data_IF_847408429849
#
_entry.id   IF_847408429849
#
_cell.length_a   1.000
_cell.length_b   1.000
_cell.length_c   1.000
_cell.angle_alpha   90.00
_cell.angle_beta   90.00
_cell.angle_gamma   90.00
#
_symmetry.space_group_name_H-M   'P 1'
#
loop_
_entity.id
_entity.type
_entity.pdbx_description
1 polymer ?
#
# COMPACT_ATOMS: atom_id res chain seq x y z
N UNK A 1 2.20 11.22 16.00
CA UNK A 1 1.80 10.83 14.52
C UNK A 1 2.76 10.18 14.21
N UNK A 2 3.68 9.10 14.76
CA UNK A 2 4.84 8.48 14.10
C UNK A 2 3.79 6.70 13.70
N UNK A 3 2.62 6.91 14.83
CA UNK A 3 1.51 5.90 14.17
C UNK A 3 1.11 5.74 12.93
N UNK A 4 0.82 6.05 12.02
CA UNK A 4 0.04 6.13 10.94
C UNK A 4 0.96 4.93 9.88
N UNK A 5 2.01 5.15 10.44
CA UNK A 5 3.04 4.62 8.61
C UNK A 5 2.51 2.98 9.10
N UNK A 6 2.37 2.27 10.02
CA UNK A 6 2.29 0.56 10.00
C UNK A 6 0.72 -0.05 9.30
N UNK A 7 -0.05 0.74 10.07
CA UNK A 7 -1.59 1.00 9.02
C UNK A 7 -1.46 0.23 7.93
N UNK A 8 -0.74 1.12 6.87
CA UNK A 8 -1.21 1.23 5.43
C UNK A 8 -0.25 0.72 4.17
N UNK A 9 0.61 -0.22 4.79
CA UNK A 9 1.15 -1.36 3.85
C UNK A 9 0.53 -2.93 4.27
N UNK A 10 0.01 -2.77 3.95
CA UNK A 10 -1.06 -4.51 3.69
C UNK A 10 -0.22 -4.81 3.19
N UNK A 11 -0.10 -6.43 3.42
CA UNK A 11 -0.02 -7.91 2.78
C UNK A 11 -0.10 -7.84 1.60
N UNK A 12 -1.75 -7.48 1.31
CA UNK A 12 -2.13 -7.22 0.00
C UNK A 12 -1.43 -6.48 -1.06
N UNK A 13 -0.55 -5.70 -0.75
CA UNK A 13 -0.14 -4.68 -1.17
C UNK A 13 1.08 -5.82 -2.24
N UNK A 14 1.53 -6.45 -1.64
CA UNK A 14 2.82 -7.10 -1.95
C UNK A 14 2.10 -8.17 -2.90
N UNK A 15 0.86 -8.94 -2.61
CA UNK A 15 0.55 -10.48 -3.24
C UNK A 15 -0.70 -9.20 -4.41
N UNK A 16 -1.21 -8.57 -4.49
CA UNK A 16 -1.75 -8.41 -5.92
C UNK A 16 -0.71 -7.40 -6.88
N UNK A 17 0.37 -7.47 -5.96
CA UNK A 17 1.49 -6.67 -7.21
C UNK A 17 1.70 -7.58 -8.11
N UNK A 18 1.31 -8.94 -8.09
CA UNK A 18 1.73 -10.22 -8.84
C UNK A 18 0.86 -10.07 -9.86
N UNK A 19 -0.35 -9.93 -9.43
CA UNK A 19 -1.50 -10.00 -10.17
C UNK A 19 -1.94 -8.52 -11.35
N UNK A 20 -1.41 -7.65 -10.41
CA UNK A 20 -1.72 -6.49 -11.25
C UNK A 20 -0.05 -6.23 -12.22
N UNK A 21 1.06 -7.12 -12.05
CA UNK A 21 1.78 -7.09 -13.45
C UNK A 21 1.63 -8.10 -14.16
N UNK A 22 0.90 -8.79 -14.14
CA UNK A 22 0.47 -9.79 -15.35
C UNK A 22 -0.47 -9.32 -16.24
N UNK A 23 -1.53 -8.47 -15.42
CA UNK A 23 -2.37 -8.06 -16.23
C UNK A 23 -1.89 -6.45 -16.71
N UNK A 24 -1.39 -5.87 -16.46
CA UNK A 24 -1.01 -4.30 -16.93
C UNK A 24 0.34 -4.43 -18.01
N UNK A 25 1.41 -4.73 -17.60
CA UNK A 25 2.52 -5.39 -17.17
C UNK A 25 3.77 -4.06 -17.06
N UNK A 26 4.54 -4.34 -16.73
CA UNK A 26 5.46 -3.38 -16.05
C UNK A 26 5.66 -1.90 -15.77
N UNK A 27 5.21 -1.18 -17.54
CA UNK A 27 5.22 0.26 -17.52
C UNK A 27 3.82 0.83 -17.10
N UNK A 28 2.59 -0.41 -17.59
CA UNK A 28 1.59 0.06 -17.40
C UNK A 28 1.07 0.11 -15.95
N UNK A 29 1.55 -1.12 -15.02
CA UNK A 29 1.87 -1.25 -13.64
C UNK A 29 2.02 0.52 -12.78
N UNK A 30 3.57 0.72 -13.28
CA UNK A 30 3.54 1.41 -12.85
C UNK A 30 3.31 3.52 -12.65
N UNK A 31 2.59 3.07 -14.64
CA UNK A 31 1.97 4.56 -14.87
C UNK A 31 0.40 4.26 -13.89
N UNK A 32 -0.29 3.39 -14.11
CA UNK A 32 -1.45 3.23 -13.10
C UNK A 32 -0.81 3.59 -11.37
N UNK A 33 -0.29 2.90 -10.63
CA UNK A 33 0.07 3.37 -9.47
C UNK A 33 0.18 4.96 -8.95
N UNK A 34 1.01 5.28 -10.35
CA UNK A 34 1.84 6.92 -10.01
C UNK A 34 0.57 7.91 -10.53
N UNK A 35 -0.57 8.00 -11.58
CA UNK A 35 -1.17 7.98 -11.70
C UNK A 35 -2.47 8.77 -10.34
N UNK A 36 -2.95 7.33 -9.99
CA UNK A 36 -3.90 7.22 -8.48
C UNK A 36 -2.81 7.68 -7.60
N UNK A 37 -1.67 7.50 -7.78
CA UNK A 37 -1.07 8.27 -6.32
C UNK A 37 -0.52 9.84 -6.46
N UNK A 38 -0.98 10.17 -7.82
CA UNK A 38 -1.12 12.00 -7.71
C UNK A 38 -2.55 12.17 -7.64
N UNK A 39 -3.76 11.42 -8.23
CA UNK A 39 -4.99 11.92 -7.55
C UNK A 39 -4.85 11.66 -5.84
N UNK A 40 -5.01 10.69 -5.16
CA UNK A 40 -4.77 10.40 -3.93
C UNK A 40 -4.00 11.50 -3.26
N UNK A 41 -2.57 12.16 -3.56
CA UNK A 41 -1.58 13.24 -3.30
C UNK A 41 -2.96 14.60 -3.31
N UNK A 42 -3.71 14.72 -4.25
CA UNK A 42 -4.51 15.91 -4.15
C UNK A 42 -5.36 15.57 -3.34
N UNK A 43 -6.06 14.26 -2.99
CA UNK A 43 -7.23 14.13 -2.16
C UNK A 43 -6.69 14.22 -0.69
N UNK A 44 -5.12 14.04 -0.48
CA UNK A 44 -4.79 14.14 0.97
C UNK A 44 -4.24 15.62 1.57
N UNK A 45 -4.45 16.53 0.21
CA UNK A 45 -3.95 17.91 0.22
C UNK A 45 -4.94 18.74 0.46
N UNK A 46 -6.51 18.28 0.18
CA UNK A 46 -7.75 18.97 0.70
C UNK A 46 -7.76 18.60 2.02
N UNK A 47 -7.61 17.25 2.15
CA UNK A 47 -7.76 16.66 3.73
C UNK A 47 -7.07 17.53 4.74
N UNK A 48 -5.95 17.66 4.01
CA UNK A 48 -4.72 17.95 5.01
C UNK A 48 -5.76 19.72 5.23
N UNK A 49 -5.66 20.71 4.51
CA UNK A 49 -6.35 22.00 4.58
C UNK A 49 -7.36 21.66 5.39
N UNK A 50 -8.95 20.88 5.39
CA UNK A 50 -10.06 21.09 6.02
C UNK A 50 -9.40 20.59 7.17
N UNK A 51 -8.68 19.78 7.49
CA UNK A 51 -8.38 19.00 8.75
C UNK A 51 -7.17 20.32 9.70
N UNK A 52 -6.71 20.65 9.29
CA UNK A 52 -5.77 21.71 9.77
C UNK A 52 -7.19 23.69 10.24
N UNK A 53 -8.52 23.39 9.19
CA UNK A 53 -9.01 24.48 9.21
C UNK A 53 -10.08 24.34 10.49
N UNK A 54 -10.69 23.22 10.75
CA UNK A 54 -11.65 22.39 10.98
C UNK A 54 -11.11 21.16 11.67
N UNK A 55 -10.68 21.39 13.06
CA UNK A 55 -10.23 20.11 13.88
C UNK A 55 -11.14 19.57 14.35
N UNK A 56 -12.10 18.70 13.69
CA UNK A 56 -13.24 18.20 14.21
C UNK A 56 -12.84 16.79 14.10
N UNK A 57 -12.50 15.99 16.00
CA UNK A 57 -12.34 14.94 16.21
C UNK A 57 -13.36 14.10 16.40
N UNK A 58 -14.97 14.05 15.81
CA UNK A 58 -15.96 13.31 15.98
C UNK A 58 -16.16 13.09 13.96
N UNK A 59 -15.66 12.23 13.44
CA UNK A 59 -16.20 12.15 11.71
C UNK A 59 -17.14 10.54 11.70
N UNK A 60 -18.41 10.53 12.35
CA UNK A 60 -19.72 9.75 12.42
C UNK A 60 -20.65 10.51 12.37
N UNK A 61 -20.73 11.83 12.97
CA UNK A 61 -21.53 12.56 12.87
C UNK A 61 -21.96 13.48 11.73
N UNK A 62 -21.27 13.96 10.45
CA UNK A 62 -21.82 14.85 9.91
C UNK A 62 -21.84 13.80 8.26
N UNK A 63 -21.40 12.28 8.37
CA UNK A 63 -22.05 11.61 7.27
C UNK A 63 -23.76 11.62 7.53
N UNK A 64 -24.09 11.39 8.84
CA UNK A 64 -25.65 10.82 9.72
C UNK A 64 -26.38 12.38 9.18
N UNK A 65 -25.77 13.37 8.93
CA UNK A 65 -26.65 14.84 8.71
C UNK A 65 -26.96 14.83 7.48
N UNK A 66 -26.61 13.87 6.61
CA UNK A 66 -26.75 14.11 5.04
C UNK A 66 -28.23 12.89 4.76
N UNK A 67 -28.56 11.86 5.38
CA UNK A 67 -29.41 10.86 5.31
C UNK A 67 -30.50 10.83 6.09
N UNK A 68 -31.88 11.43 5.91
CA UNK A 68 -32.93 11.29 6.89
C UNK A 68 -33.72 10.23 6.69
N UNK A 69 -33.66 9.12 7.76
CA UNK A 69 -33.96 8.28 8.16
C UNK A 69 -34.22 8.23 9.11
N UNK A 70 -35.62 7.12 9.77
CA UNK A 70 -36.37 7.60 11.22
C UNK A 70 -35.60 6.93 12.17
N UNK A 71 -34.14 6.66 12.47
CA UNK A 71 -33.82 5.95 13.39
C UNK A 71 -32.86 6.98 14.22
N UNK A 72 -33.22 7.02 15.67
CA UNK A 72 -32.66 7.88 16.57
C UNK A 72 -31.49 7.97 16.97
N UNK A 73 -30.99 9.19 16.53
CA UNK A 73 -29.11 9.18 16.33
C UNK A 73 -28.23 8.58 17.61
N UNK A 74 -29.29 8.21 18.92
CA UNK A 74 -28.25 7.52 19.92
C UNK A 74 -28.76 6.39 19.89
N UNK A 75 -29.57 5.55 18.97
CA UNK A 75 -29.60 4.01 19.12
C UNK A 75 -28.35 3.47 17.86
N UNK A 76 -27.74 4.25 16.81
CA UNK A 76 -26.56 4.15 16.08
C UNK A 76 -25.64 3.88 16.81
N UNK A 77 -24.79 5.30 17.82
CA UNK A 77 -24.22 5.57 18.48
C UNK A 77 -24.30 4.01 19.56
N UNK A 78 -25.20 4.21 20.47
CA UNK A 78 -25.15 2.69 21.76
C UNK A 78 -24.76 1.52 20.88
N UNK A 79 -25.15 0.89 19.08
CA UNK A 79 -24.85 -0.41 18.80
C UNK A 79 -23.42 -0.30 18.69
N UNK A 80 -23.13 0.45 18.13
CA UNK A 80 -21.36 0.85 17.63
C UNK A 80 -20.48 0.65 18.84
N UNK A 81 -20.89 1.48 19.83
CA UNK A 81 -20.66 1.86 21.39
C UNK A 81 -20.79 0.48 21.94
N UNK A 82 -21.66 -0.09 22.23
CA UNK A 82 -21.56 -1.83 22.72
C UNK A 82 -20.20 -2.47 22.11
N UNK A 83 -20.69 -2.40 21.08
CA UNK A 83 -19.26 -3.59 20.09
C UNK A 83 -18.20 -2.94 20.13
N UNK A 84 -17.70 -1.59 20.06
CA UNK A 84 -16.22 -0.95 20.24
C UNK A 84 -16.00 -1.22 21.74
N UNK A 85 -16.81 -0.93 23.00
CA UNK A 85 -16.50 -1.36 24.24
C UNK A 85 -16.43 -3.00 24.70
N UNK A 86 -16.65 -3.66 23.73
CA UNK A 86 -16.34 -5.11 24.14
C UNK A 86 -14.65 -5.21 23.07
N UNK A 87 -14.30 -4.29 22.34
CA UNK A 87 -13.04 -4.58 22.11
C UNK A 87 -11.91 -4.18 23.03
N UNK A 88 -12.63 -3.00 24.16
CA UNK A 88 -11.56 -2.25 24.14
C UNK A 88 -11.63 -2.31 25.61
N UNK A 89 -12.02 -3.81 26.23
CA UNK A 89 -11.56 -4.55 27.61
C UNK A 89 -10.05 -4.92 27.22
N UNK A 90 -9.75 -5.61 26.27
CA UNK A 90 -8.03 -5.92 25.93
C UNK A 90 -7.44 -4.56 26.03
N UNK A 91 -6.69 -4.20 26.92
CA UNK A 91 -5.65 -2.85 27.09
C UNK A 91 -4.96 -2.36 26.13
N UNK A 92 -5.67 -0.93 25.70
CA UNK A 92 -4.97 -0.49 24.84
C UNK A 92 -3.75 0.08 24.51
N UNK A 93 -2.92 -0.21 25.38
CA UNK A 93 -0.97 -0.09 25.19
C UNK A 93 -1.01 -1.70 24.93
N UNK A 94 -1.23 -2.50 25.28
CA UNK A 94 -0.70 -3.62 24.41
C UNK A 94 -0.95 -3.72 23.14
N UNK A 95 -1.88 -3.32 22.69
CA UNK A 95 -2.27 -2.90 21.03
C UNK A 95 -1.34 -2.11 20.49
N UNK A 96 -0.99 -0.62 21.18
CA UNK A 96 -0.04 0.10 20.24
C UNK A 96 1.45 -0.58 20.25
N UNK A 97 1.83 -1.00 21.84
CA UNK A 97 3.18 -1.97 21.60
C UNK A 97 2.90 -2.90 20.42
N UNK A 98 2.33 -3.70 20.28
CA UNK A 98 1.91 -5.25 19.34
C UNK A 98 2.12 -3.85 17.82
N UNK A 99 1.37 -3.11 17.57
CA UNK A 99 1.39 -2.23 16.53
C UNK A 99 2.45 -1.75 15.96
N UNK A 100 3.50 -1.59 16.99
CA UNK A 100 5.15 -1.14 16.76
C UNK A 100 5.60 -1.98 16.53
N UNK A 101 5.87 -3.10 16.98
CA UNK A 101 6.83 -4.38 16.52
C UNK A 101 6.27 -5.21 15.56
N UNK A 102 4.82 -5.23 15.26
CA UNK A 102 4.38 -5.15 13.65
C UNK A 102 4.57 -4.50 12.49
N UNK A 103 4.79 -2.80 12.79
CA UNK A 103 4.71 -1.82 11.92
C UNK A 103 6.86 -1.67 11.37
N UNK A 104 7.56 -2.12 12.05
CA UNK A 104 9.28 -2.35 12.60
C UNK A 104 9.25 -3.95 11.37
N UNK A 105 8.54 -5.04 11.71
CA UNK A 105 8.74 -6.42 10.72
C UNK A 105 8.08 -5.81 9.29
N UNK A 106 7.38 -5.29 9.02
CA UNK A 106 6.82 -4.40 7.67
C UNK A 106 8.08 -3.63 6.92
N UNK A 107 8.59 -2.90 7.86
CA UNK A 107 9.89 -2.02 7.37
C UNK A 107 11.35 -2.60 7.10
N UNK A 108 11.21 -3.62 7.98
CA UNK A 108 12.64 -4.77 7.76
C UNK A 108 12.53 -5.36 6.47
N UNK A 109 11.03 -6.20 6.27
CA UNK A 109 10.59 -6.53 5.09
C UNK A 109 10.87 -5.78 4.24
N UNK A 110 10.20 -4.94 3.18
CA UNK A 110 10.56 -3.64 2.66
C UNK A 110 11.84 -3.57 2.35
N UNK A 111 12.46 -3.10 3.01
CA UNK A 111 14.54 -3.26 3.07
C UNK A 111 14.74 -4.44 2.74
N UNK A 112 14.25 -5.78 3.05
CA UNK A 112 15.17 -6.90 2.64
C UNK A 112 14.55 -7.25 0.98
N UNK A 113 13.59 -6.80 0.78
CA UNK A 113 12.93 -6.85 -0.92
C UNK A 113 13.69 -6.22 -1.54
N UNK A 114 13.93 -4.52 -1.01
CA UNK A 114 14.61 -4.32 -1.99
C UNK A 114 16.12 -4.35 -2.20
N UNK A 115 16.63 -4.78 -1.09
CA UNK A 115 18.02 -5.14 -0.97
C UNK A 115 18.29 -6.87 -1.79
N UNK A 116 17.47 -7.77 -2.29
CA UNK A 116 16.98 -8.81 -2.67
C UNK A 116 17.02 -8.44 -3.80
N UNK A 117 15.91 -7.83 -4.62
CA UNK A 117 15.73 -6.93 -5.91
C UNK A 117 17.17 -6.74 -6.66
N UNK A 118 17.98 -5.58 -5.54
CA UNK A 118 18.76 -5.25 -6.66
C UNK A 118 20.21 -6.43 -6.55
N UNK A 119 20.16 -7.15 -5.92
CA UNK A 119 21.13 -8.49 -5.84
C UNK A 119 20.83 -9.46 -6.93
N UNK A 120 19.76 -9.32 -7.06
CA UNK A 120 19.14 -9.80 -8.11
C UNK A 120 19.52 -9.38 -9.70
N UNK A 121 19.00 -8.66 -9.61
CA UNK A 121 18.87 -7.46 -10.65
C UNK A 121 20.36 -6.76 -11.36
N UNK A 122 21.19 -7.31 -10.47
CA UNK A 122 22.73 -6.73 -11.03
C UNK A 122 23.27 -8.08 -11.21
N UNK A 123 22.90 -9.18 -10.84
CA UNK A 123 23.40 -10.88 -11.16
C UNK A 123 24.15 -11.40 -9.87
N UNK A 124 24.52 -10.78 -9.01
CA UNK A 124 24.94 -11.07 -8.29
C UNK A 124 24.47 -12.54 -7.52
N UNK A 125 23.11 -12.67 -7.83
CA UNK A 125 22.63 -13.62 -7.30
C UNK A 125 21.41 -14.46 -8.43
N UNK A 126 22.38 -15.49 -8.82
CA UNK A 126 21.72 -15.87 -10.36
C UNK A 126 22.91 -15.58 -11.44
N UNK A 127 23.93 -14.98 -11.50
CA UNK A 127 25.23 -15.25 -12.16
C UNK A 127 24.95 -14.13 -13.65
N UNK A 128 23.15 -13.89 -14.25
CA UNK A 128 22.72 -13.25 -15.21
C UNK A 128 22.33 -11.86 -14.84
N UNK A 129 23.19 -10.77 -15.30
CA UNK A 129 22.81 -9.43 -15.19
C UNK A 129 20.88 -9.23 -15.98
N UNK A 130 20.24 -8.96 -15.40
CA UNK A 130 18.65 -8.76 -15.85
C UNK A 130 18.49 -7.47 -16.52
N UNK A 131 18.42 -6.40 -15.33
CA UNK A 131 18.58 -5.57 -15.30
C UNK A 131 16.72 -5.05 -16.08
N UNK A 132 16.95 -4.39 -16.67
CA UNK A 132 15.41 -4.08 -17.72
C UNK A 132 15.05 -4.49 -18.99
N UNK A 133 15.63 -5.76 -18.98
CA UNK A 133 15.53 -6.82 -19.80
C UNK A 133 13.75 -7.13 -20.09
N UNK A 134 13.17 -7.78 -18.97
CA UNK A 134 11.52 -7.16 -18.85
C UNK A 134 11.20 -6.33 -19.90
N UNK A 135 11.05 -5.05 -19.43
CA UNK A 135 11.01 -3.92 -20.46
C UNK A 135 11.05 -4.20 -21.79
N UNK A 136 11.60 -5.11 -22.45
CA UNK A 136 11.77 -5.02 -23.93
C UNK A 136 11.34 -6.28 -24.25
N UNK A 137 11.23 -7.18 -23.53
CA UNK A 137 10.95 -8.83 -23.73
C UNK A 137 11.06 -9.47 -22.18
N UNK A 138 9.47 -9.69 -22.37
CA UNK A 138 8.17 -9.60 -23.34
C UNK A 138 7.68 -8.46 -23.67
N UNK A 139 7.79 -6.75 -23.28
CA UNK A 139 7.52 -6.07 -23.25
C UNK A 139 6.96 -4.83 -22.29
N UNK A 140 6.70 -3.57 -22.49
CA UNK A 140 6.32 -2.61 -21.40
C UNK A 140 4.62 -2.46 -20.65
N UNK A 141 4.27 -3.43 -21.58
CA UNK A 141 2.56 -3.60 -21.44
C UNK A 141 2.17 -4.73 -21.57
N UNK A 142 1.22 -5.18 -20.82
CA UNK A 142 0.94 -6.67 -21.10
C UNK A 142 -0.59 -7.10 -22.03
N UNK A 143 -1.59 -6.14 -21.93
CA UNK A 143 -2.86 -6.02 -22.55
C UNK A 143 -2.78 -4.71 -23.34
N UNK A 144 -1.97 -4.31 -23.02
CA UNK A 144 -1.62 -2.43 -23.86
C UNK A 144 -2.44 -1.76 -23.20
N UNK A 145 -3.43 -0.53 -23.14
CA UNK A 145 -4.04 0.05 -23.07
C UNK A 145 -4.85 -0.49 -22.06
N UNK A 146 -5.91 -1.52 -22.21
CA UNK A 146 -6.71 -2.28 -21.73
C UNK A 146 -6.08 -2.83 -20.02
N UNK A 147 -5.20 -3.54 -19.85
CA UNK A 147 -4.40 -4.24 -18.85
C UNK A 147 -4.05 -2.73 -18.35
N UNK A 148 -3.60 -1.79 -18.61
CA UNK A 148 -3.92 -0.39 -17.56
C UNK A 148 -5.20 -0.21 -17.02
N UNK A 149 -5.82 -0.02 -17.86
CA UNK A 149 -7.33 0.69 -17.20
C UNK A 149 -7.91 -0.67 -16.05
N UNK A 150 -7.75 -1.76 -16.34
CA UNK A 150 -8.09 -3.01 -15.59
C UNK A 150 -7.80 -3.02 -14.34
N UNK A 151 -6.31 -2.15 -14.03
CA UNK A 151 -5.66 -2.45 -12.34
C UNK A 151 -5.80 -1.24 -11.95
N UNK A 152 -6.74 -0.28 -12.57
CA UNK A 152 -7.05 1.04 -11.43
C UNK A 152 -7.63 1.21 -10.84
N UNK A 153 -8.49 0.07 -10.26
CA UNK A 153 -9.06 0.06 -9.52
C UNK A 153 -8.49 -0.79 -8.21
N UNK A 154 -7.61 -2.11 -8.57
CA UNK A 154 -6.84 -2.33 -8.19
C UNK A 154 -5.73 -0.78 -7.00
N UNK A 155 -5.19 -0.70 -8.21
CA UNK A 155 -4.29 0.37 -7.44
C UNK A 155 -5.14 1.59 -6.62
N UNK A 156 -6.34 1.73 -6.66
CA UNK A 156 -6.90 2.60 -5.58
C UNK A 156 -7.23 1.60 -4.40
N UNK A 157 -7.85 1.06 -4.31
CA UNK A 157 -7.61 -0.16 -3.33
C UNK A 157 -6.91 -0.18 -2.24
N UNK A 158 -5.10 -0.24 -3.37
CA UNK A 158 -4.05 -0.55 -2.25
C UNK A 158 -3.51 0.79 -1.59
N UNK A 159 -4.12 1.81 -1.93
CA UNK A 159 -4.09 3.20 -1.06
C UNK A 159 -4.96 3.07 -0.61
N UNK A 160 -5.34 2.45 -0.18
CA UNK A 160 -6.49 3.00 0.86
C UNK A 160 -6.20 2.88 2.63
N UNK A 161 -6.79 3.55 3.61
CA UNK A 161 -5.87 3.65 4.73
C UNK A 161 -4.99 4.66 4.41
N UNK A 162 -4.73 5.55 3.55
CA UNK A 162 -3.89 7.18 3.86
C UNK A 162 -4.84 7.64 4.00
N UNK A 163 -6.11 7.78 4.17
CA UNK A 163 -6.99 8.77 4.51
C UNK A 163 -7.11 8.94 6.29
N UNK A 164 -6.36 8.19 7.02
CA UNK A 164 -6.36 7.84 8.19
C UNK A 164 -5.73 9.01 8.90
N UNK A 165 -4.76 9.95 8.30
CA UNK A 165 -4.29 10.86 8.86
C UNK A 165 -5.13 12.27 8.97
N UNK A 166 -6.08 12.10 7.84
CA UNK A 166 -7.68 12.59 8.53
C UNK A 166 -8.06 12.68 10.08
N UNK A 167 -8.27 11.43 10.17
CA UNK A 167 -8.97 11.15 11.71
C UNK A 167 -8.01 11.11 12.79
N UNK A 168 -6.28 11.08 12.71
CA UNK A 168 -5.81 11.29 13.77
C UNK A 168 -5.79 12.79 13.53
N UNK A 169 -5.95 13.68 12.72
CA UNK A 169 -5.90 14.97 12.69
C UNK A 169 -6.58 15.49 13.92
N UNK A 170 -7.77 15.15 14.61
CA UNK A 170 -8.68 14.97 15.76
C UNK A 170 -7.86 15.18 16.89
N UNK A 171 -7.11 14.13 16.76
CA UNK A 171 -6.27 13.65 17.84
C UNK A 171 -4.83 13.92 18.41
N UNK A 172 -4.43 15.27 17.42
CA UNK A 172 -3.14 15.87 17.46
C UNK A 172 -3.60 16.99 18.28
N UNK A 173 -1.74 17.15 18.79
CA UNK A 173 -1.86 17.96 19.79
C UNK A 173 -1.60 19.68 19.11
N UNK A 174 -1.01 19.94 17.89
CA UNK A 174 -1.20 20.71 17.11
C UNK A 174 -1.27 20.76 15.61
N UNK A 175 -2.65 20.06 15.00
CA UNK A 175 -3.35 20.14 13.94
C UNK A 175 -2.58 20.72 12.74
N UNK A 176 -2.65 22.27 13.14
CA UNK A 176 -2.07 23.01 11.78
C UNK A 176 -0.46 23.03 11.56
N UNK A 177 0.39 22.24 12.17
CA UNK A 177 1.85 21.63 12.10
C UNK A 177 1.62 20.25 11.88
N UNK A 178 0.62 19.51 12.38
CA UNK A 178 1.30 18.10 12.50
C UNK A 178 0.54 17.70 10.75
N UNK A 179 -0.94 17.84 10.67
CA UNK A 179 -1.56 17.36 9.47
C UNK A 179 -0.27 17.41 8.13
N UNK A 180 -0.43 18.49 7.81
CA UNK A 180 0.92 19.06 6.74
C UNK A 180 2.26 18.40 6.66
N UNK A 181 2.94 17.72 7.52
CA UNK A 181 3.61 16.66 7.85
C UNK A 181 3.32 15.40 7.23
N UNK A 182 2.23 15.23 8.43
CA UNK A 182 1.71 13.69 7.94
C UNK A 182 1.47 13.33 6.35
N UNK A 183 0.63 14.44 5.49
CA UNK A 183 0.39 14.86 4.69
C UNK A 183 1.76 14.59 3.39
N UNK A 184 2.46 15.25 3.68
CA UNK A 184 4.06 15.45 3.07
C UNK A 184 4.43 13.72 3.61
N UNK A 185 4.55 13.45 4.88
CA UNK A 185 5.10 11.96 4.54
C UNK A 185 3.91 10.89 3.90
N UNK A 186 3.45 10.63 3.34
CA UNK A 186 2.53 10.64 2.31
C UNK A 186 3.29 9.89 0.96
N UNK A 187 3.58 11.02 0.46
CA UNK A 187 4.03 11.54 -0.64
C UNK A 187 4.92 10.30 -0.61
N UNK A 188 5.60 10.13 0.39
CA UNK A 188 7.33 9.91 0.55
C UNK A 188 6.56 8.32 1.03
N UNK A 189 6.01 7.94 1.33
CA UNK A 189 5.52 6.45 1.05
C UNK A 189 4.98 6.06 -0.34
N UNK A 190 4.08 6.81 -1.37
CA UNK A 190 3.71 6.64 -2.68
C UNK A 190 5.12 6.19 -3.15
N UNK A 191 5.79 6.73 -3.23
CA UNK A 191 7.35 7.06 -4.34
C UNK A 191 8.11 5.84 -3.33
N UNK A 192 8.40 5.63 -2.64
CA UNK A 192 9.40 4.81 -2.06
C UNK A 192 9.06 3.22 -2.23
N UNK A 193 7.84 3.07 -1.55
CA UNK A 193 7.32 2.06 -1.36
C UNK A 193 6.45 1.56 -2.42
N UNK A 194 5.33 2.23 -2.27
CA UNK A 194 4.71 2.01 -3.56
C UNK A 194 4.73 1.74 -4.91
N UNK A 195 5.49 2.62 -5.44
CA UNK A 195 6.38 2.56 -6.84
C UNK A 195 7.82 2.17 -6.91
N UNK A 196 8.57 2.44 -5.91
CA UNK A 196 9.92 1.48 -5.91
C UNK A 196 9.31 0.23 -5.34
N UNK A 197 8.26 -0.33 -4.66
CA UNK A 197 8.04 -1.62 -4.70
C UNK A 197 7.52 -2.24 -6.05
N UNK A 198 6.85 -1.75 -6.93
CA UNK A 198 6.30 -1.81 -8.24
C UNK A 198 7.73 -2.11 -9.24
N UNK A 199 8.90 -0.84 -9.59
CA UNK A 199 9.82 -0.61 -9.75
C UNK A 199 10.27 -2.08 -9.64
N UNK A 200 10.81 -2.38 -8.33
CA UNK A 200 12.08 -3.28 -8.50
C UNK A 200 11.56 -5.03 -8.27
N UNK A 201 10.04 -4.99 -8.32
CA UNK A 201 9.04 -6.54 -8.76
C UNK A 201 9.45 -6.33 -10.45
N UNK A 202 9.52 -5.31 -11.23
CA UNK A 202 9.48 -5.35 -12.71
C UNK A 202 10.76 -5.74 -13.44
N UNK A 203 11.67 -5.04 -12.61
CA UNK A 203 13.24 -5.63 -12.82
C UNK A 203 13.52 -7.15 -12.87
N UNK A 204 12.73 -7.75 -11.65
CA UNK A 204 12.77 -9.04 -11.07
C UNK A 204 12.23 -10.15 -11.24
N UNK A 205 11.15 -10.13 -12.37
CA UNK A 205 9.91 -10.99 -12.72
C UNK A 205 9.43 -10.76 -13.95
N UNK A 206 9.40 -11.81 -14.61
CA UNK A 206 8.58 -11.28 -16.47
C UNK A 206 6.98 -11.16 -15.88
N UNK A 207 5.99 -10.15 -16.60
CA UNK A 207 4.78 -10.80 -16.16
C UNK A 207 4.23 -11.28 -17.16
N UNK A 208 4.65 -12.45 -17.63
CA UNK A 208 4.20 -13.76 -18.42
C UNK A 208 4.89 -15.11 -17.43
N UNK A 209 4.75 -15.15 -16.41
CA UNK A 209 5.13 -15.77 -15.28
C UNK A 209 3.85 -16.54 -14.91
N UNK A 210 3.72 -17.68 -14.78
CA UNK A 210 2.08 -18.55 -14.10
C UNK A 210 2.08 -18.54 -12.76
N UNK A 211 3.44 -18.03 -11.82
CA UNK A 211 3.78 -17.82 -10.65
C UNK A 211 2.80 -16.77 -9.73
N UNK A 212 2.48 -15.58 -11.10
CA UNK A 212 2.22 -14.73 -10.71
C UNK A 212 0.70 -14.54 -10.03
N UNK A 213 -0.12 -15.69 -10.28
CA UNK A 213 -1.24 -15.73 -10.18
C UNK A 213 -1.33 -16.33 -8.64
N UNK A 214 -0.92 -17.25 -8.55
CA UNK A 214 -0.78 -18.13 -7.85
C UNK A 214 0.15 -17.57 -6.12
N UNK A 215 0.35 -16.76 -6.28
CA UNK A 215 1.08 -15.90 -4.75
C UNK A 215 -0.10 -15.87 -3.60
N UNK A 216 0.24 -16.19 -3.23
CA UNK A 216 -1.00 -16.38 -1.87
C UNK A 216 0.47 -16.01 -0.86
N UNK A 217 -0.12 -15.23 0.35
CA UNK A 217 0.61 -14.47 1.42
C UNK A 217 2.54 -14.87 1.68
N UNK A 218 2.78 -16.03 1.45
CA UNK A 218 4.09 -16.49 1.82
C UNK A 218 4.84 -16.05 0.68
N UNK A 219 4.10 -15.40 -0.12
CA UNK A 219 4.74 -15.82 -2.12
C UNK A 219 6.16 -14.61 -2.42
N UNK A 220 5.91 -13.50 -2.16
CA UNK A 220 6.56 -12.29 -2.97
C UNK A 220 8.38 -12.07 -2.67
N UNK A 221 9.42 -12.28 -1.48
CA UNK A 221 9.84 -12.60 -1.58
C UNK A 221 10.54 -14.10 -1.45
N UNK A 222 9.65 -14.82 -1.05
CA UNK A 222 9.81 -16.45 -1.06
C UNK A 222 10.12 -16.79 -2.63
N UNK A 223 9.32 -16.29 -3.72
CA UNK A 223 9.33 -15.96 -4.84
C UNK A 223 10.27 -15.40 -6.24
N UNK A 224 10.70 -14.58 -5.52
CA UNK A 224 11.85 -13.55 -5.73
C UNK A 224 13.05 -14.31 -5.60
N UNK A 225 13.21 -15.03 -4.56
CA UNK A 225 14.43 -15.70 -4.22
C UNK A 225 14.71 -17.01 -4.56
N UNK A 226 13.03 -17.53 -5.07
CA UNK A 226 13.13 -19.09 -5.86
C UNK A 226 13.01 -19.52 -7.18
N UNK A 227 12.40 -17.86 -7.59
CA UNK A 227 12.38 -17.89 -9.32
C UNK A 227 13.97 -17.64 -9.56
N UNK A 228 15.07 -16.64 -9.17
CA UNK A 228 16.27 -16.35 -8.76
C UNK A 228 16.81 -17.47 -8.85
N UNK A 229 16.37 -18.59 -7.69
CA UNK A 229 17.34 -19.65 -7.71
C UNK A 229 16.95 -21.05 -8.64
N UNK A 230 16.02 -20.62 -8.76
CA UNK A 230 15.46 -21.77 -9.97
C UNK A 230 15.80 -21.09 -11.28
N UNK A 231 15.48 -19.91 -11.54
CA UNK A 231 16.23 -20.06 -12.95
C UNK A 231 17.70 -20.15 -13.04
N UNK A 232 18.68 -19.97 -11.94
CA UNK A 232 19.79 -20.56 -12.11
C UNK A 232 20.24 -21.73 -11.45
N UNK A 233 19.45 -22.63 -11.28
CA UNK A 233 19.51 -23.95 -11.62
C UNK A 233 19.03 -24.86 -12.90
N UNK A 234 17.87 -24.19 -13.18
CA UNK A 234 17.55 -25.12 -14.37
C UNK A 234 18.02 -24.48 -15.98
N UNK A 235 19.05 -23.99 -16.14
CA UNK A 235 19.73 -23.51 -17.46
C UNK A 235 21.20 -24.38 -17.49
N UNK A 236 21.28 -25.45 -17.18
CA UNK A 236 22.30 -26.84 -17.64
C UNK A 236 21.87 -27.63 -18.21
#
# INVERSE_FOLDING_TARGET
>A
MMMAIGGVIGPGYFVGMGTGLSTAGPAGLLLCFGVVGILLWTVMQCLGELGAFIPVSDNLGLVLTYWDTPIPRWGWVLLFWCGFMAFALLGVKSFGEAEFWLALVKVLAVAAFFLCAILITTGVIGGKKIGFSYYHDPGPFADGAKGVFEIFVFASLQYSGTEMIGLTAGESQDPAKDIPKAVKSVLWRIIFIFMGGIFFLNLTVPYTDPNLLSATINAIIVITILSAVNSALYDN
#
